data_IF_317715087707
#
_entry.id   IF_317715087707
#
_cell.length_a   1.000
_cell.length_b   1.000
_cell.length_c   1.000
_cell.angle_alpha   90.00
_cell.angle_beta   90.00
_cell.angle_gamma   90.00
#
_symmetry.space_group_name_H-M   'P 1'
#
loop_
_entity.id
_entity.type
_entity.pdbx_description
1 polymer ?
#
# COMPACT_ATOMS: atom_id res chain seq x y z
N UNK A 1 -4.43 25.18 -14.71
CA UNK A 1 -3.57 24.62 -15.11
C UNK A 1 -3.37 22.96 -14.00
N UNK A 2 -2.80 21.70 -14.07
CA UNK A 2 -2.53 20.83 -13.22
C UNK A 2 -1.73 21.12 -11.75
N UNK A 3 -0.59 22.12 -12.09
CA UNK A 3 0.01 22.73 -11.04
C UNK A 3 -1.14 23.57 -9.99
N UNK A 4 -2.06 23.98 -10.23
CA UNK A 4 -3.00 24.51 -9.20
C UNK A 4 -3.84 23.85 -8.63
N UNK A 5 -3.85 22.54 -9.23
CA UNK A 5 -5.25 21.66 -9.09
C UNK A 5 -4.41 20.08 -7.98
N UNK A 6 -3.07 19.83 -8.48
CA UNK A 6 -2.50 18.71 -8.17
C UNK A 6 -1.01 18.88 -7.69
N UNK A 7 -0.73 18.13 -6.43
CA UNK A 7 0.42 17.98 -5.99
C UNK A 7 0.69 16.77 -5.57
N UNK A 8 2.27 16.07 -6.45
CA UNK A 8 2.57 14.97 -6.36
C UNK A 8 3.35 14.55 -5.03
N UNK A 9 2.90 13.89 -4.09
CA UNK A 9 3.94 13.48 -3.04
C UNK A 9 4.40 12.15 -2.86
N UNK A 10 5.18 11.86 -3.48
CA UNK A 10 6.30 10.77 -3.29
C UNK A 10 6.98 10.29 -1.84
N UNK A 11 7.02 9.12 -1.45
CA UNK A 11 7.74 8.68 -0.62
C UNK A 11 8.67 7.78 -0.99
N UNK A 12 9.94 8.29 -0.41
CA UNK A 12 12.00 7.66 -0.51
C UNK A 12 12.39 7.27 0.42
N UNK A 13 12.51 6.07 0.63
CA UNK A 13 13.62 4.98 1.49
C UNK A 13 14.51 4.61 0.34
N UNK A 14 15.92 4.82 0.51
CA UNK A 14 16.95 4.07 -0.35
C UNK A 14 15.98 3.70 -1.79
N UNK A 15 15.85 4.74 -2.31
CA UNK A 15 15.27 4.71 -3.28
C UNK A 15 15.82 5.65 -5.08
N UNK A 16 16.84 5.72 -4.67
CA UNK A 16 17.82 6.76 -5.56
C UNK A 16 17.89 5.64 -7.01
N UNK A 17 17.88 4.40 -7.46
CA UNK A 17 18.29 3.89 -8.26
C UNK A 17 16.84 3.51 -9.28
N UNK A 18 15.70 4.21 -8.41
CA UNK A 18 14.16 4.26 -9.03
C UNK A 18 13.94 5.61 -9.38
N UNK A 19 14.41 6.67 -8.49
CA UNK A 19 14.18 8.03 -8.59
C UNK A 19 14.42 8.65 -9.80
N UNK A 20 15.46 8.40 -10.58
CA UNK A 20 15.87 9.43 -12.25
C UNK A 20 14.90 8.69 -13.12
N UNK A 21 13.94 7.77 -12.91
CA UNK A 21 12.95 7.04 -13.74
C UNK A 21 11.76 7.76 -13.42
N UNK A 22 11.50 7.79 -12.30
CA UNK A 22 10.26 8.36 -11.63
C UNK A 22 10.32 9.47 -12.04
N UNK A 23 11.05 10.94 -12.18
CA UNK A 23 10.80 11.90 -12.79
C UNK A 23 10.46 12.01 -14.16
N UNK A 24 11.21 11.10 -14.94
CA UNK A 24 11.07 10.93 -16.48
C UNK A 24 8.82 10.68 -16.39
N UNK A 25 9.00 9.76 -15.75
CA UNK A 25 7.63 8.90 -15.72
C UNK A 25 6.51 10.03 -15.51
N UNK A 26 6.85 11.12 -14.64
CA UNK A 26 5.73 12.22 -14.21
C UNK A 26 5.42 12.79 -15.46
N UNK A 27 6.80 13.42 -15.54
CA UNK A 27 6.80 14.50 -17.22
C UNK A 27 6.10 13.68 -18.01
N UNK A 28 6.37 12.24 -18.48
CA UNK A 28 5.35 11.62 -19.40
C UNK A 28 4.15 11.75 -18.80
N UNK A 29 3.54 11.52 -18.01
CA UNK A 29 2.36 11.08 -16.94
C UNK A 29 1.62 12.71 -17.62
N UNK A 30 2.43 13.62 -17.46
CA UNK A 30 1.47 14.99 -17.28
C UNK A 30 1.25 15.66 -18.10
N UNK A 31 1.82 14.54 -19.43
CA UNK A 31 1.28 15.40 -20.86
C UNK A 31 1.72 16.86 -20.79
N UNK A 32 2.86 17.55 -20.68
CA UNK A 32 3.26 19.11 -20.69
C UNK A 32 2.32 19.66 -20.03
N UNK A 33 1.71 19.14 -18.96
CA UNK A 33 1.35 19.99 -17.96
C UNK A 33 1.51 19.54 -16.94
N UNK A 34 3.05 20.55 -15.92
CA UNK A 34 3.77 19.82 -15.12
C UNK A 34 3.13 20.74 -13.66
N UNK A 35 3.25 19.63 -12.96
CA UNK A 35 2.96 19.73 -11.59
C UNK A 35 3.90 19.89 -10.32
N UNK A 36 3.48 20.22 -9.00
CA UNK A 36 4.41 20.16 -8.21
C UNK A 36 4.56 19.16 -7.46
N UNK A 37 5.78 18.95 -7.37
CA UNK A 37 5.93 17.36 -6.70
C UNK A 37 6.82 17.54 -5.70
N UNK A 38 6.55 17.16 -4.48
CA UNK A 38 7.18 17.10 -3.19
C UNK A 38 7.82 15.21 -2.92
N UNK A 39 8.96 15.32 -2.33
CA UNK A 39 9.98 14.24 -2.54
C UNK A 39 9.77 14.08 -0.86
N UNK A 40 8.89 13.50 0.29
CA UNK A 40 8.96 13.13 1.28
C UNK A 40 10.01 11.45 1.40
N UNK A 41 11.40 12.09 1.88
CA UNK A 41 12.60 11.21 2.15
C UNK A 41 12.30 10.95 3.58
N UNK A 42 12.54 9.56 3.91
CA UNK A 42 12.35 9.11 4.99
C UNK A 42 13.88 8.34 5.60
N UNK A 43 14.88 9.18 5.30
CA UNK A 43 15.51 8.84 6.08
C UNK A 43 16.73 8.08 5.11
N UNK A 44 16.85 8.36 3.91
CA UNK A 44 17.59 7.88 2.94
C UNK A 44 19.20 8.23 3.21
N UNK A 45 19.66 6.97 2.79
CA UNK A 45 21.42 7.36 2.71
C UNK A 45 22.28 6.83 1.91
N UNK A 46 21.44 6.68 0.67
CA UNK A 46 21.90 6.60 -0.69
C UNK A 46 21.85 7.58 -1.84
N UNK A 47 21.97 8.69 -1.42
CA UNK A 47 22.07 10.40 -2.16
C UNK A 47 20.72 10.67 -2.22
N UNK A 48 19.79 10.43 -2.38
CA UNK A 48 18.21 11.31 -2.78
C UNK A 48 18.18 12.50 -2.59
N UNK A 49 18.95 13.01 -1.09
CA UNK A 49 18.62 14.48 -0.70
C UNK A 49 19.94 14.89 -1.89
N UNK A 50 21.02 14.62 -1.96
CA UNK A 50 21.50 15.63 -3.20
C UNK A 50 21.44 15.62 -4.88
N UNK A 51 20.87 14.44 -4.78
CA UNK A 51 20.04 14.25 -6.18
C UNK A 51 18.85 15.25 -6.53
N UNK A 52 18.09 15.08 -5.58
CA UNK A 52 16.65 16.17 -5.33
C UNK A 52 17.12 17.58 -5.33
N UNK A 53 18.15 18.03 -4.13
CA UNK A 53 18.71 19.27 -4.04
C UNK A 53 18.80 20.23 -5.12
N UNK A 54 19.92 19.10 -6.04
CA UNK A 54 20.25 19.86 -7.09
C UNK A 54 19.28 20.11 -8.35
N UNK A 55 18.25 20.03 -8.49
CA UNK A 55 16.90 20.52 -8.82
C UNK A 55 16.28 21.11 -8.56
N UNK A 56 16.04 22.58 -9.56
CA UNK A 56 15.15 23.79 -9.12
C UNK A 56 13.67 23.39 -9.72
N UNK A 57 13.04 24.68 -9.34
CA UNK A 57 11.57 24.74 -10.27
C UNK A 57 10.68 24.22 -9.37
N UNK A 58 9.36 23.22 -9.74
CA UNK A 58 8.40 22.84 -9.17
C UNK A 58 8.54 21.77 -8.20
N UNK A 59 9.96 21.04 -7.89
CA UNK A 59 10.41 19.77 -7.38
C UNK A 59 10.68 20.21 -5.43
N UNK A 60 10.04 20.11 -4.89
CA UNK A 60 10.69 20.16 -3.04
C UNK A 60 11.19 18.84 -2.44
N UNK A 61 12.33 19.11 -1.86
CA UNK A 61 12.48 17.91 -0.99
C UNK A 61 12.12 17.90 0.72
N UNK A 62 11.41 16.78 1.25
CA UNK A 62 11.37 17.34 2.69
C UNK A 62 11.45 15.84 3.50
N UNK A 63 12.95 16.25 3.80
CA UNK A 63 13.68 14.91 4.44
C UNK A 63 13.26 14.67 5.91
N UNK A 64 14.04 14.25 6.36
CA UNK A 64 14.10 13.22 7.86
C UNK A 64 15.04 12.62 8.10
N UNK A 65 15.63 12.44 9.52
CA UNK A 65 16.66 11.70 9.95
C UNK A 65 17.12 10.37 10.22
N UNK A 66 15.71 9.80 9.99
CA UNK A 66 14.96 8.75 10.44
C UNK A 66 13.46 7.85 9.87
N UNK A 67 13.44 7.09 9.34
CA UNK A 67 12.40 6.34 9.11
C UNK A 67 11.40 6.43 9.97
N UNK A 68 10.27 6.98 9.85
CA UNK A 68 8.71 6.95 10.44
C UNK A 68 8.14 6.11 10.00
N UNK A 69 7.93 5.59 8.88
CA UNK A 69 6.92 4.64 8.40
C UNK A 69 6.08 5.66 7.60
N UNK A 70 5.95 4.94 6.40
CA UNK A 70 5.09 5.17 5.03
C UNK A 70 4.22 6.41 5.49
N UNK A 71 3.07 6.18 6.01
CA UNK A 71 1.83 7.11 6.51
C UNK A 71 2.37 8.42 7.09
N UNK A 72 3.49 8.63 7.93
CA UNK A 72 3.73 9.37 8.27
C UNK A 72 4.93 10.14 7.73
N UNK A 73 5.21 10.04 6.28
CA UNK A 73 6.28 10.07 5.90
C UNK A 73 5.13 11.48 4.33
N UNK A 74 3.95 10.55 3.99
CA UNK A 74 3.16 11.01 3.43
C UNK A 74 2.66 12.26 4.06
N UNK A 75 2.35 12.59 5.55
CA UNK A 75 1.49 13.25 5.76
C UNK A 75 2.06 14.76 6.19
N UNK A 76 3.60 14.74 5.90
CA UNK A 76 4.47 15.74 5.94
C UNK A 76 4.10 16.30 4.09
N UNK A 77 4.06 15.61 3.63
CA UNK A 77 3.95 15.95 1.97
C UNK A 77 2.25 16.09 2.20
N UNK A 78 1.52 15.89 2.62
CA UNK A 78 0.36 16.31 2.39
C UNK A 78 -0.30 17.85 2.78
N UNK A 79 0.63 17.95 4.25
CA UNK A 79 0.58 19.30 5.42
C UNK A 79 1.01 20.29 4.41
N UNK A 80 2.51 19.75 3.57
CA UNK A 80 2.96 20.96 2.95
C UNK A 80 2.23 21.47 1.74
N UNK A 81 1.48 20.21 0.77
CA UNK A 81 0.89 20.59 -0.15
C UNK A 81 -0.31 22.04 -0.42
N UNK A 82 -0.39 22.44 -0.69
CA UNK A 82 -1.33 23.50 -0.58
C UNK A 82 -2.34 23.29 -2.14
N UNK A 83 -2.19 22.80 -2.97
CA UNK A 83 -3.28 22.60 -3.69
C UNK A 83 -4.46 21.31 -3.44
N UNK A 84 -5.80 21.73 -4.16
CA UNK A 84 -7.30 21.13 -3.51
C UNK A 84 -7.26 19.56 -3.59
N UNK A 85 -5.83 18.73 -4.54
CA UNK A 85 -5.77 17.48 -4.67
C UNK A 85 -4.47 17.31 -4.41
N UNK A 86 -4.27 15.59 -3.80
CA UNK A 86 -2.73 15.25 -3.79
C UNK A 86 -2.59 13.81 -4.04
N UNK A 87 -1.76 13.75 -5.20
CA UNK A 87 -1.63 12.51 -5.51
C UNK A 87 -0.38 11.43 -4.70
N UNK A 88 -0.84 10.57 -3.93
CA UNK A 88 -0.47 9.80 -3.02
C UNK A 88 0.54 8.51 -3.89
N UNK A 89 1.96 8.53 -3.66
CA UNK A 89 2.34 7.59 -4.54
C UNK A 89 4.05 7.22 -4.23
N UNK A 90 3.80 5.81 -4.77
CA UNK A 90 5.37 5.35 -4.54
C UNK A 90 6.10 5.54 -5.61
N UNK A 91 7.65 5.41 -5.71
CA UNK A 91 8.53 5.65 -6.36
C UNK A 91 8.46 4.75 -7.61
N UNK A 92 8.46 3.91 -7.34
CA UNK A 92 8.17 2.34 -8.44
C UNK A 92 7.01 2.51 -9.30
N UNK A 93 5.79 3.05 -9.13
CA UNK A 93 4.84 3.82 -10.00
C UNK A 93 4.77 4.68 -11.26
N UNK A 94 4.30 4.25 -12.32
CA UNK A 94 3.84 4.82 -13.28
C UNK A 94 2.25 4.94 -13.79
N UNK A 95 2.13 6.54 -14.19
CA UNK A 95 0.54 6.21 -14.85
C UNK A 95 0.49 6.94 -16.16
N UNK A 96 -0.35 6.45 -16.88
CA UNK A 96 -0.67 6.78 -18.31
C UNK A 96 -0.60 8.15 -18.69
N UNK A 97 0.40 8.33 -19.51
CA UNK A 97 -0.06 9.77 -20.38
C UNK A 97 -1.31 10.55 -20.10
N UNK A 98 -1.19 11.52 -19.62
CA UNK A 98 -2.82 12.39 -19.25
C UNK A 98 -3.92 11.86 -18.43
N UNK A 99 -3.03 10.67 -17.59
CA UNK A 99 -3.84 9.91 -16.08
C UNK A 99 -4.03 10.71 -14.90
N UNK A 100 -3.47 11.67 -14.79
CA UNK A 100 -3.06 12.67 -13.43
C UNK A 100 -4.23 13.90 -13.54
N UNK A 101 -4.41 14.07 -15.33
CA UNK A 101 -5.71 15.34 -15.17
C UNK A 101 -7.09 14.56 -15.28
N UNK A 102 -7.20 13.39 -15.82
CA UNK A 102 -8.51 12.63 -15.87
C UNK A 102 -8.75 12.18 -14.70
N UNK A 103 -8.15 11.52 -13.59
CA UNK A 103 -8.01 11.56 -12.07
C UNK A 103 -8.35 13.22 -11.77
N UNK A 104 -7.66 14.02 -11.59
CA UNK A 104 -8.40 15.39 -11.20
C UNK A 104 -9.78 15.59 -11.70
N UNK A 105 -10.32 15.45 -13.16
CA UNK A 105 -11.46 16.18 -13.76
C UNK A 105 -12.60 15.01 -13.20
N UNK A 106 -12.13 13.54 -12.88
CA UNK A 106 -13.10 12.41 -12.13
C UNK A 106 -13.28 13.04 -10.80
N UNK A 107 -12.18 13.55 -10.02
CA UNK A 107 -12.63 13.69 -8.21
C UNK A 107 -13.47 15.14 -8.38
N UNK A 108 -13.23 16.06 -9.79
CA UNK A 108 -14.04 17.12 -9.79
C UNK A 108 -15.44 17.30 -9.83
N UNK A 109 -15.85 15.81 -11.02
CA UNK A 109 -16.93 15.73 -11.30
C UNK A 109 -17.99 14.80 -9.73
N UNK A 110 -16.97 14.37 -9.03
CA UNK A 110 -17.48 13.84 -7.67
C UNK A 110 -17.40 14.65 -6.34
N UNK A 111 -17.99 15.23 -6.04
CA UNK A 111 -17.69 16.23 -4.86
C UNK A 111 -17.87 15.19 -3.63
N UNK A 112 -18.21 14.46 -3.87
CA UNK A 112 -18.55 12.73 -2.35
C UNK A 112 -17.33 12.05 -2.28
N UNK A 113 -16.00 12.23 -3.72
CA UNK A 113 -14.91 11.03 -3.87
C UNK A 113 -14.32 12.08 -2.77
N UNK A 114 -13.32 11.31 -1.80
CA UNK A 114 -12.12 11.69 -0.99
C UNK A 114 -10.96 11.06 -1.77
N UNK A 115 -11.01 9.53 -2.79
CA UNK A 115 -10.32 9.28 -2.90
C UNK A 115 -9.84 8.40 -4.58
N UNK A 116 -9.66 8.47 -5.61
CA UNK A 116 -9.86 8.08 -6.89
C UNK A 116 -8.07 7.38 -7.20
N UNK A 117 -8.02 6.19 -7.86
CA UNK A 117 -7.24 5.76 -8.40
C UNK A 117 -7.55 5.54 -10.07
N UNK A 118 -6.85 5.08 -10.68
CA UNK A 118 -6.49 4.14 -11.97
C UNK A 118 -6.81 3.00 -11.60
N UNK A 119 -6.79 1.67 -13.01
CA UNK A 119 -6.31 0.53 -12.70
C UNK A 119 -5.18 0.25 -12.43
N UNK A 120 -4.77 -0.24 -11.27
CA UNK A 120 -3.44 -0.80 -11.00
C UNK A 120 -3.34 -2.32 -11.17
N UNK A 121 -1.62 -2.28 -12.46
CA UNK A 121 -1.64 -3.26 -12.72
C UNK A 121 -0.11 -3.51 -12.69
N UNK A 122 -0.02 -5.06 -11.81
CA UNK A 122 1.57 -5.41 -11.05
C UNK A 122 2.23 -5.87 -12.46
N UNK A 123 3.27 -5.11 -12.38
CA UNK A 123 4.51 -6.07 -13.39
C UNK A 123 5.70 -6.01 -13.01
N UNK A 124 6.41 -6.79 -13.71
CA UNK A 124 8.43 -6.95 -13.48
C UNK A 124 8.68 -5.66 -14.17
N UNK A 125 8.33 -5.10 -15.20
CA UNK A 125 9.05 -4.11 -16.18
C UNK A 125 7.92 -3.48 -16.65
N UNK A 126 8.43 -2.06 -16.84
CA UNK A 126 7.23 -1.14 -17.41
C UNK A 126 7.53 -1.17 -18.66
N UNK A 127 5.99 -1.49 -19.08
CA UNK A 127 4.91 -1.86 -20.70
C UNK A 127 5.70 -0.30 -21.34
N UNK A 128 6.56 -0.73 -22.27
CA UNK A 128 6.70 0.60 -23.41
C UNK A 128 5.47 1.53 -24.17
N UNK A 129 4.51 0.71 -23.68
CA UNK A 129 2.78 1.72 -23.97
C UNK A 129 1.97 1.17 -22.84
N UNK A 130 0.98 1.79 -22.73
CA UNK A 130 -0.22 1.68 -21.94
C UNK A 130 -1.49 1.22 -22.58
N UNK A 131 -1.14 0.07 -23.54
CA UNK A 131 -2.53 -0.25 -24.60
C UNK A 131 -3.40 -1.48 -23.06
N UNK A 132 -4.44 -0.76 -22.45
CA UNK A 132 -5.63 -1.41 -21.99
C UNK A 132 -5.73 -2.81 -22.28
N UNK A 133 -5.74 -3.37 -23.17
CA UNK A 133 -5.67 -4.98 -23.71
C UNK A 133 -4.82 -5.83 -23.35
N UNK A 134 -3.66 -4.92 -23.66
CA UNK A 134 -2.16 -5.73 -23.55
C UNK A 134 -1.38 -5.71 -22.26
N UNK A 135 -2.73 -5.04 -21.00
CA UNK A 135 -2.35 -4.56 -19.46
C UNK A 135 -3.05 -5.66 -19.09
N UNK A 136 -4.44 -5.63 -19.24
CA UNK A 136 -5.39 -6.66 -18.67
C UNK A 136 -6.68 -6.82 -20.03
N UNK A 137 -5.83 -8.54 -20.55
CA UNK A 137 -6.32 -8.80 -21.77
C UNK A 137 -7.71 -9.32 -21.07
N UNK A 138 -8.27 -9.91 -19.78
CA UNK A 138 -9.64 -10.48 -19.95
C UNK A 138 -10.69 -8.98 -19.47
N UNK A 139 -10.08 -7.90 -19.69
CA UNK A 139 -10.93 -6.66 -19.47
C UNK A 139 -11.28 -6.78 -17.53
N UNK A 140 -10.65 -7.43 -16.69
CA UNK A 140 -11.48 -7.53 -14.93
C UNK A 140 -9.99 -6.81 -14.69
N UNK A 141 -10.35 -6.17 -13.47
CA UNK A 141 -9.15 -6.27 -12.30
C UNK A 141 -9.64 -5.96 -11.06
N UNK A 142 -8.75 -6.33 -10.16
CA UNK A 142 -9.05 -6.73 -9.09
C UNK A 142 -8.60 -5.07 -7.96
N UNK A 143 -9.91 -5.49 -7.44
CA UNK A 143 -10.32 -4.05 -6.31
C UNK A 143 -10.54 -4.85 -4.96
N UNK A 144 -10.32 -3.46 -4.15
CA UNK A 144 -11.15 -3.93 -2.29
C UNK A 144 -12.65 -3.22 -2.37
N UNK A 145 -13.37 -4.12 -1.84
CA UNK A 145 -14.47 -4.55 -1.57
C UNK A 145 -14.86 -4.80 0.03
N UNK A 146 -13.88 -5.51 0.30
CA UNK A 146 -14.22 -6.04 1.79
C UNK A 146 -13.09 -4.94 2.59
N UNK A 147 -13.73 -4.65 3.86
CA UNK A 147 -12.69 -4.57 5.00
C UNK A 147 -11.52 -5.66 5.41
N UNK A 148 -10.24 -5.43 5.86
CA UNK A 148 -9.73 -6.01 6.82
C UNK A 148 -10.07 -6.60 8.05
N UNK A 149 -10.67 -7.92 8.47
CA UNK A 149 -10.96 -8.42 9.09
C UNK A 149 -10.45 -9.99 9.63
N UNK A 150 -11.27 -10.55 10.78
CA UNK A 150 -9.92 -11.79 10.73
C UNK A 150 -10.32 -12.79 10.18
N UNK A 151 -11.64 -12.85 9.37
CA UNK A 151 -11.61 -13.44 8.42
C UNK A 151 -11.14 -13.88 7.01
N UNK A 152 -10.45 -12.31 6.95
CA UNK A 152 -9.95 -12.23 5.48
C UNK A 152 -8.74 -12.71 5.67
N UNK A 153 -8.04 -12.61 6.98
CA UNK A 153 -6.75 -12.59 7.75
C UNK A 153 -6.53 -14.31 7.86
N UNK A 154 -7.62 -14.84 8.55
CA UNK A 154 -7.35 -16.66 7.97
C UNK A 154 -7.44 -17.36 7.65
N UNK A 155 -8.02 -16.29 6.26
CA UNK A 155 -8.60 -17.23 4.64
C UNK A 155 -6.98 -16.60 4.07
N UNK A 156 -6.23 -15.97 4.44
CA UNK A 156 -4.58 -15.55 4.31
C UNK A 156 -3.78 -16.33 4.88
N UNK A 157 -4.17 -16.80 6.27
CA UNK A 157 -2.79 -17.70 6.47
C UNK A 157 -3.13 -18.99 6.45
N UNK A 158 -4.52 -19.55 6.22
CA UNK A 158 -4.78 -20.42 5.95
C UNK A 158 -4.64 -21.20 4.41
N UNK A 159 -4.53 -20.33 3.05
CA UNK A 159 -4.81 -20.38 1.81
C UNK A 159 -5.57 -20.31 0.78
N UNK A 160 -7.04 -19.66 1.89
CA UNK A 160 -8.56 -20.51 1.45
C UNK A 160 -8.43 -19.35 0.30
N UNK A 161 -7.70 -18.06 0.58
CA UNK A 161 -8.21 -17.35 -0.71
C UNK A 161 -7.62 -17.43 -1.59
N UNK A 162 -6.69 -18.30 -1.96
CA UNK A 162 -5.83 -18.98 -3.48
C UNK A 162 -7.04 -19.99 -3.60
N UNK A 163 -7.42 -20.73 -2.51
CA UNK A 163 -8.73 -21.74 -3.83
C UNK A 163 -9.98 -21.10 -3.86
N UNK A 164 -10.36 -19.66 -3.24
CA UNK A 164 -11.65 -19.00 -3.31
C UNK A 164 -11.50 -17.21 -3.61
N UNK A 165 -10.75 -17.14 -4.70
CA UNK A 165 -10.43 -15.78 -5.22
C UNK A 165 -11.44 -14.74 -5.05
N UNK A 166 -12.58 -15.33 -5.49
CA UNK A 166 -13.91 -14.65 -5.86
C UNK A 166 -14.80 -14.26 -4.61
N UNK A 167 -14.69 -14.48 -3.37
CA UNK A 167 -15.42 -14.79 -2.20
C UNK A 167 -14.98 -13.86 -1.60
N UNK A 168 -16.19 -12.50 -1.56
CA UNK A 168 -15.96 -11.31 -0.86
C UNK A 168 -15.58 -11.15 0.81
N UNK A 169 -16.11 -12.48 1.75
CA UNK A 169 -15.88 -12.54 3.06
C UNK A 169 -15.23 -13.18 3.30
N UNK A 170 -14.23 -13.72 2.46
CA UNK A 170 -12.80 -14.81 2.46
C UNK A 170 -11.76 -13.49 1.89
N UNK A 171 -11.90 -12.85 0.74
CA UNK A 171 -10.67 -11.96 0.59
C UNK A 171 -11.43 -10.50 0.95
N UNK A 172 -10.45 -9.52 0.76
CA UNK A 172 -11.17 -8.05 0.45
C UNK A 172 -10.79 -7.53 -0.27
N UNK A 173 -10.60 -8.18 -1.44
CA UNK A 173 -10.33 -7.30 -2.63
C UNK A 173 -10.93 -8.78 -3.53
N UNK A 174 -11.79 -8.11 -4.90
CA UNK A 174 -11.92 -9.16 -5.59
C UNK A 174 -12.20 -8.83 -7.41
N UNK A 175 -11.85 -10.02 -8.35
CA UNK A 175 -11.72 -9.34 -9.57
C UNK A 175 -13.05 -8.79 -10.16
N UNK A 176 -13.33 -7.76 -10.73
CA UNK A 176 -14.68 -7.19 -11.46
C UNK A 176 -14.30 -6.54 -13.30
N UNK A 177 -15.32 -6.70 -14.02
CA UNK A 177 -15.07 -6.18 -14.95
C UNK A 177 -15.05 -4.49 -14.60
N UNK A 178 -13.68 -4.52 -15.82
CA UNK A 178 -13.21 -2.74 -16.01
C UNK A 178 -14.25 -1.93 -16.47
N UNK A 179 -14.53 -1.06 -15.64
CA UNK A 179 -15.34 0.03 -15.56
C UNK A 179 -14.85 1.79 -15.38
N UNK A 180 -15.90 2.31 -16.07
CA UNK A 180 -15.40 3.65 -15.66
C UNK A 180 -15.38 3.97 -14.07
N UNK A 181 -16.12 3.52 -13.39
CA UNK A 181 -16.54 3.91 -12.16
C UNK A 181 -16.63 2.74 -11.54
N UNK A 182 -16.05 2.47 -10.41
CA UNK A 182 -15.87 1.24 -9.45
C UNK A 182 -16.04 1.68 -8.10
N UNK A 183 -17.02 1.79 -7.37
CA UNK A 183 -16.97 2.22 -5.96
C UNK A 183 -16.00 0.87 -5.49
N UNK A 184 -15.20 1.76 -4.16
CA UNK A 184 -14.22 0.72 -3.52
C UNK A 184 -14.28 0.99 -2.25
N UNK A 185 -14.22 -0.27 -1.21
CA UNK A 185 -13.87 0.06 0.22
C UNK A 185 -12.19 0.78 0.48
N UNK A 186 -11.44 0.62 0.12
CA UNK A 186 -10.13 0.57 0.02
C UNK A 186 -9.35 1.02 -1.65
N UNK A 187 -8.30 2.06 -1.35
CA UNK A 187 -7.25 2.38 -2.74
C UNK A 187 -5.92 1.81 -2.22
N UNK A 188 -5.96 1.09 -3.19
CA UNK A 188 -3.88 0.75 -2.90
C UNK A 188 -3.00 1.15 -2.61
N UNK A 189 -2.48 1.07 -1.85
CA UNK A 189 -1.66 2.08 -0.73
C UNK A 189 -0.32 2.64 -1.79
N UNK A 190 -0.55 1.42 -3.11
CA UNK A 190 0.73 2.46 -3.69
C UNK A 190 0.73 3.75 -4.57
N UNK A 191 -0.58 3.79 -5.25
CA UNK A 191 -1.01 5.23 -5.62
C UNK A 191 -2.57 5.57 -5.35
N UNK A 192 -2.75 6.69 -5.25
CA UNK A 192 -4.23 7.48 -5.05
C UNK A 192 -4.39 9.12 -5.39
N UNK A 193 -5.36 9.63 -6.08
CA UNK A 193 -5.22 10.99 -6.10
C UNK A 193 -6.64 11.20 -5.00
N UNK A 194 -5.87 11.92 -3.63
CA UNK A 194 -7.40 12.29 -2.91
C UNK A 194 -7.80 13.61 -2.94
N UNK A 195 -8.43 14.18 -2.50
CA UNK A 195 -9.09 15.52 -1.85
C UNK A 195 -8.10 15.77 -0.56
N UNK A 196 -7.72 16.55 -0.34
CA UNK A 196 -6.57 16.75 0.57
C UNK A 196 -7.55 17.69 1.82
N UNK A 197 -8.47 18.03 1.20
CA UNK A 197 -9.36 18.83 2.97
C UNK A 197 -9.92 17.56 3.51
N UNK A 198 -10.33 16.56 3.07
CA UNK A 198 -10.91 15.19 3.42
C UNK A 198 -9.86 14.46 3.98
N UNK A 199 -8.72 14.46 3.92
CA UNK A 199 -7.73 13.92 4.32
C UNK A 199 -7.06 14.45 5.52
N UNK A 200 -7.12 15.68 5.65
CA UNK A 200 -6.86 16.50 6.53
C UNK A 200 -8.29 16.68 8.09
N UNK A 201 -9.64 16.47 7.01
CA UNK A 201 -10.62 16.22 8.15
C UNK A 201 -10.49 15.21 9.24
N UNK A 202 -10.02 14.22 8.72
CA UNK A 202 -9.89 13.09 9.02
C UNK A 202 -8.58 12.71 10.17
N UNK A 203 -7.89 13.92 10.00
CA UNK A 203 -6.67 13.39 10.95
C UNK A 203 -5.20 13.04 10.03
N UNK A 204 -5.60 12.98 8.66
CA UNK A 204 -4.47 11.91 8.03
C UNK A 204 -4.00 10.84 8.01
N UNK A 205 -2.73 9.96 7.88
CA UNK A 205 -2.92 8.83 8.30
C UNK A 205 -2.24 8.74 9.63
N UNK A 206 -2.31 7.25 10.19
CA UNK A 206 -2.19 7.18 11.22
C UNK A 206 -0.63 7.04 11.65
N UNK A 207 0.19 7.99 12.24
CA UNK A 207 1.63 7.73 12.18
C UNK A 207 2.00 6.34 13.40
N UNK A 208 1.38 5.60 14.12
CA UNK A 208 1.26 4.42 14.55
C UNK A 208 1.52 3.31 13.90
N UNK A 209 0.57 3.19 12.04
CA UNK A 209 0.78 2.29 11.37
C UNK A 209 1.94 2.66 10.48
N UNK A 210 3.40 2.00 10.76
CA UNK A 210 4.76 2.17 10.38
C UNK A 210 4.43 1.47 8.65
N UNK A 211 3.98 0.68 8.31
CA UNK A 211 4.06 -0.10 7.25
C UNK A 211 2.55 -1.24 6.97
N UNK A 212 1.87 -1.00 6.06
CA UNK A 212 0.88 -2.12 5.81
C UNK A 212 -0.53 -1.49 7.15
N UNK A 213 -1.64 -1.65 6.20
CA UNK A 213 -2.63 -1.31 7.22
C UNK A 213 -3.19 0.27 7.11
N UNK A 214 -2.04 1.30 6.73
CA UNK A 214 -2.46 2.53 6.77
C UNK A 214 -3.26 2.67 5.77
N UNK A 215 -3.39 2.65 4.22
CA UNK A 215 -4.28 2.60 3.04
C UNK A 215 -5.80 2.11 3.70
N UNK A 216 -5.80 1.09 4.47
CA UNK A 216 -7.11 0.45 5.03
C UNK A 216 -7.68 1.43 6.45
N UNK A 217 -6.84 1.82 7.05
CA UNK A 217 -7.18 2.69 8.35
C UNK A 217 -7.63 3.92 7.89
N UNK A 218 -6.81 4.68 6.64
CA UNK A 218 -7.37 5.85 5.92
C UNK A 218 -8.79 5.63 5.31
N UNK A 219 -8.76 4.52 4.72
CA UNK A 219 -9.52 4.31 3.43
C UNK A 219 -11.39 4.10 4.53
N UNK A 220 -11.07 3.33 5.76
CA UNK A 220 -12.04 3.55 6.37
C UNK A 220 -12.21 4.17 7.37
N UNK A 221 -11.81 5.06 7.74
CA UNK A 221 -12.31 6.41 8.46
C UNK A 221 -12.58 7.24 7.15
N UNK A 222 -12.22 7.62 5.98
CA UNK A 222 -12.83 8.26 5.50
C UNK A 222 -14.31 8.23 4.85
N UNK A 223 -14.67 6.75 4.88
CA UNK A 223 -15.73 5.91 4.42
C UNK A 223 -16.62 6.12 6.14
N UNK A 224 -16.26 5.73 6.93
CA UNK A 224 -17.27 6.45 8.25
C UNK A 224 -17.67 7.98 8.31
N UNK A 225 -16.94 8.69 7.33
CA UNK A 225 -17.18 10.10 7.70
C UNK A 225 -18.15 10.24 6.57
N UNK A 226 -18.53 9.20 5.51
CA UNK A 226 -19.12 9.39 4.59
C UNK A 226 -19.07 9.70 3.12
N UNK A 227 -17.88 10.10 2.92
CA UNK A 227 -16.66 9.79 1.68
C UNK A 227 -16.78 8.48 1.19
N UNK A 228 -16.19 8.56 -0.64
CA UNK A 228 -16.53 7.90 -1.30
C UNK A 228 -15.03 7.23 -1.81
N UNK A 229 -14.69 6.18 -2.07
CA UNK A 229 -13.26 5.97 -2.80
C UNK A 229 -13.82 5.26 -4.37
N UNK A 230 -12.70 5.35 -5.43
CA UNK A 230 -13.09 5.00 -6.81
C UNK A 230 -12.28 4.43 -7.12
N UNK A 231 -12.28 3.50 -8.43
CA UNK A 231 -11.05 2.85 -9.15
C UNK A 231 -11.90 3.27 -10.10
N UNK A 232 -11.14 3.90 -11.02
CA UNK A 232 -11.83 4.40 -12.85
C UNK A 232 -11.22 3.69 -13.82
N UNK A 233 -11.72 2.88 -15.04
CA UNK A 233 -10.59 2.74 -16.13
C UNK A 233 -10.27 3.97 -17.11
N UNK A 234 -10.82 5.01 -16.69
CA UNK A 234 -10.41 6.05 -17.25
C UNK A 234 -8.58 6.35 -17.74
N UNK A 235 -8.08 5.49 -16.49
CA UNK A 235 -6.30 5.61 -16.77
C UNK A 235 -5.72 3.90 -15.78
N UNK A 236 -4.95 4.23 -16.58
CA UNK A 236 -3.69 3.02 -16.04
C UNK A 236 -2.80 3.95 -15.30
N UNK A 237 -2.44 2.66 -14.00
CA UNK A 237 -1.56 2.74 -12.93
C UNK A 237 -0.48 1.44 -13.10
N UNK A 238 0.65 1.51 -13.14
CA UNK A 238 1.36 0.09 -13.49
C UNK A 238 2.37 0.13 -12.25
N UNK A 239 2.73 -0.60 -10.95
CA UNK A 239 3.70 -1.09 -10.16
C UNK A 239 4.42 -1.81 -10.38
N UNK A 240 5.59 -1.59 -10.41
CA UNK A 240 6.99 -1.86 -10.54
C UNK A 240 6.99 -2.95 -9.19
N UNK A 241 6.45 -4.56 -9.12
CA UNK A 241 6.56 -5.52 -8.08
C UNK A 241 8.16 -5.76 -8.08
N UNK A 242 8.88 -5.86 -6.76
CA UNK A 242 10.03 -6.45 -6.50
C UNK A 242 10.90 -5.54 -6.77
N UNK A 243 11.16 -3.96 -6.56
CA UNK A 243 11.44 -3.11 -6.40
C UNK A 243 11.54 -1.62 -4.81
N UNK A 244 10.60 -2.31 -4.32
CA UNK A 244 10.76 -2.07 -3.04
C UNK A 244 10.97 -2.48 -1.59
N UNK A 245 10.57 -1.63 -0.61
CA UNK A 245 10.79 -2.83 0.54
C UNK A 245 10.12 -3.82 1.11
N UNK A 246 8.57 -3.64 0.46
CA UNK A 246 8.18 -5.03 0.10
C UNK A 246 9.07 -6.60 -0.61
N UNK A 247 9.26 -5.73 -1.30
CA UNK A 247 10.13 -7.22 -2.49
C UNK A 247 11.36 -7.85 -1.74
N UNK A 248 12.22 -7.93 -0.25
CA UNK A 248 12.64 -8.45 0.70
C UNK A 248 11.55 -8.77 1.48
N UNK A 249 10.90 -9.80 1.93
CA UNK A 249 10.32 -10.57 2.74
C UNK A 249 11.16 -11.05 3.61
N UNK A 250 11.62 -9.68 4.72
CA UNK A 250 12.61 -10.19 5.77
C UNK A 250 11.81 -10.40 7.06
N UNK A 251 12.35 -11.42 7.53
CA UNK A 251 11.69 -11.04 9.24
C UNK A 251 10.73 -10.11 9.98
N UNK A 252 11.52 -9.06 9.68
CA UNK A 252 11.29 -7.09 10.27
C UNK A 252 10.38 -7.07 9.06
N UNK A 253 10.13 -7.67 8.24
CA UNK A 253 8.75 -7.10 7.00
C UNK A 253 7.32 -7.58 7.60
N UNK A 254 7.90 -9.09 8.30
CA UNK A 254 7.22 -9.89 8.83
C UNK A 254 6.23 -9.07 9.93
N UNK A 255 7.26 -8.59 11.10
CA UNK A 255 6.86 -8.43 12.10
C UNK A 255 6.01 -6.74 12.15
N UNK A 256 6.24 -6.05 11.14
CA UNK A 256 5.61 -4.91 10.82
C UNK A 256 4.23 -5.31 10.08
N UNK A 257 4.01 -6.61 9.37
CA UNK A 257 2.70 -6.73 9.31
C UNK A 257 1.74 -7.09 10.19
N UNK A 258 2.52 -7.87 11.44
CA UNK A 258 2.11 -8.44 12.58
C UNK A 258 1.08 -7.01 13.39
N UNK A 259 2.14 -6.46 13.55
CA UNK A 259 2.20 -5.01 14.80
C UNK A 259 1.17 -4.02 13.98
N UNK A 260 1.03 -4.14 12.72
CA UNK A 260 -0.15 -3.32 11.93
C UNK A 260 -1.52 -3.43 11.90
N UNK A 261 -1.30 -5.24 12.19
CA UNK A 261 -2.87 -5.50 12.03
C UNK A 261 -3.37 -5.70 13.07
N UNK A 262 -2.65 -6.06 14.53
CA UNK A 262 -3.31 -6.21 15.62
C UNK A 262 -3.71 -4.77 15.58
N UNK A 263 -2.81 -3.59 15.69
CA UNK A 263 -3.15 -2.29 15.77
C UNK A 263 -4.31 -1.65 14.95
N UNK A 264 -4.20 -2.51 13.66
CA UNK A 264 -5.47 -1.87 13.35
C UNK A 264 -6.95 -2.52 13.82
N UNK A 265 -6.57 -3.69 14.21
CA UNK A 265 -8.06 -4.23 14.85
C UNK A 265 -8.15 -3.95 15.80
N UNK A 266 -7.21 -3.40 16.99
CA UNK A 266 -7.38 -3.34 18.11
C UNK A 266 -8.26 -1.16 17.97
N UNK A 267 -7.87 -0.74 17.33
CA UNK A 267 -8.10 0.79 16.89
C UNK A 267 -10.20 0.76 15.96
N UNK A 268 -9.77 -0.60 15.58
CA UNK A 268 -11.79 -0.26 14.73
C UNK A 268 -12.73 -1.18 15.30
N UNK A 269 -12.22 -2.51 15.97
CA UNK A 269 -13.04 -3.62 16.48
C UNK A 269 -12.97 -3.58 18.16
N UNK A 270 -11.59 -3.05 18.06
CA UNK A 270 -11.54 -2.78 20.14
C UNK A 270 -10.88 -4.32 20.63
N UNK A 271 -10.42 -4.07 21.83
CA UNK A 271 -9.19 -5.10 22.63
C UNK A 271 -10.03 -6.28 22.26
N UNK A 272 -11.28 -6.86 22.98
CA UNK A 272 -11.88 -8.36 22.60
C UNK A 272 -11.85 -8.93 21.41
N UNK A 273 -11.85 -8.20 20.77
CA UNK A 273 -12.08 -8.49 19.27
C UNK A 273 -10.61 -9.06 18.82
N UNK A 274 -9.59 -8.65 19.29
CA UNK A 274 -8.35 -8.04 18.66
C UNK A 274 -7.44 -9.56 19.57
N UNK A 275 -7.99 -9.86 20.81
CA UNK A 275 -7.62 -11.05 21.39
C UNK A 275 -8.12 -12.61 20.42
N UNK A 276 -9.65 -12.38 20.47
CA UNK A 276 -9.82 -13.54 19.74
C UNK A 276 -9.46 -13.83 17.85
N UNK A 277 -9.60 -12.33 17.74
CA UNK A 277 -8.44 -12.53 16.19
C UNK A 277 -6.54 -13.22 16.42
N UNK A 278 -6.23 -12.90 17.32
CA UNK A 278 -5.18 -13.00 17.74
C UNK A 278 -4.88 -14.95 18.45
N UNK A 279 -5.79 -15.41 18.61
CA UNK A 279 -6.11 -17.01 19.41
C UNK A 279 -6.38 -17.76 17.60
N UNK A 280 -7.33 -16.74 16.76
CA UNK A 280 -8.03 -17.66 15.67
C UNK A 280 -6.61 -17.84 14.72
N UNK A 281 -5.96 -16.95 14.60
CA UNK A 281 -5.00 -16.97 13.48
C UNK A 281 -4.13 -17.40 13.96
N UNK A 282 -3.55 -17.67 15.28
CA UNK A 282 -2.47 -18.44 15.76
C UNK A 282 -2.85 -19.81 16.01
N UNK A 283 -3.98 -20.37 16.01
CA UNK A 283 -4.72 -21.81 15.35
C UNK A 283 -4.51 -22.10 14.39
N UNK A 284 -4.91 -21.26 12.90
CA UNK A 284 -4.58 -21.52 11.70
C UNK A 284 -3.27 -21.88 11.33
N UNK A 285 -2.31 -20.98 12.15
CA UNK A 285 -0.93 -20.86 11.78
C UNK A 285 -0.43 -22.27 12.49
N UNK A 286 -0.95 -22.58 13.48
CA UNK A 286 -0.33 -23.77 14.19
C UNK A 286 -0.64 -25.24 13.42
N UNK A 287 -1.90 -25.18 12.90
CA UNK A 287 -2.61 -26.50 12.01
C UNK A 287 -1.37 -26.46 10.83
N UNK A 288 -1.38 -25.23 10.36
CA UNK A 288 -0.65 -25.57 9.35
C UNK A 288 0.77 -25.95 9.19
N UNK A 289 1.52 -25.43 10.05
CA UNK A 289 2.99 -25.62 10.56
C UNK A 289 3.00 -27.09 11.21
N UNK A 290 2.47 -28.01 11.88
CA UNK A 290 1.81 -29.15 12.38
C UNK A 290 1.68 -30.11 10.91
N UNK A 291 0.58 -29.74 10.41
CA UNK A 291 0.79 -30.48 8.95
C UNK A 291 1.61 -30.39 7.96
N UNK A 292 2.60 -29.69 7.64
CA UNK A 292 3.47 -29.11 7.17
C UNK A 292 4.96 -30.38 7.78
N UNK A 293 5.10 -30.58 9.08
CA UNK A 293 5.99 -31.07 9.92
C UNK A 293 5.47 -32.71 9.86
N UNK A 294 4.46 -32.92 10.10
CA UNK A 294 3.99 -34.31 9.98
C UNK A 294 3.23 -35.03 8.90
N UNK A 295 3.31 -34.39 7.89
CA UNK A 295 2.55 -34.92 7.03
C UNK A 295 3.81 -34.35 5.30
N UNK A 296 4.29 -33.70 5.39
CA UNK A 296 5.96 -33.39 4.23
C UNK A 296 6.80 -33.37 4.97
N UNK A 297 6.99 -33.88 5.86
CA UNK A 297 8.60 -33.90 6.21
C UNK A 297 9.21 -32.50 6.47
N UNK A 298 8.63 -31.43 6.61
CA UNK A 298 9.59 -30.06 6.22
C UNK A 298 9.77 -30.06 8.52
N UNK A 299 10.76 -28.98 8.01
CA UNK A 299 11.43 -28.49 9.03
C UNK A 299 10.36 -27.26 9.95
N UNK A 300 9.70 -27.12 10.61
CA UNK A 300 9.19 -25.76 11.26
C UNK A 300 9.15 -25.82 12.65
N UNK A 301 9.52 -24.11 13.37
CA UNK A 301 9.49 -24.13 14.35
C UNK A 301 8.38 -23.13 15.03
N UNK A 302 7.22 -24.04 15.39
CA UNK A 302 6.16 -23.17 16.17
C UNK A 302 6.79 -21.98 17.04
N UNK A 303 7.54 -22.03 18.11
CA UNK A 303 8.25 -21.11 19.31
C UNK A 303 8.52 -19.98 18.63
N UNK A 304 9.16 -19.70 17.48
CA UNK A 304 9.27 -18.00 17.39
C UNK A 304 7.81 -17.69 16.50
N UNK A 305 6.91 -18.43 15.63
CA UNK A 305 5.59 -17.60 15.79
C UNK A 305 4.96 -17.49 16.73
N UNK A 306 5.47 -18.23 17.88
CA UNK A 306 4.13 -17.58 19.01
C UNK A 306 4.63 -16.15 19.67
N UNK A 307 6.36 -16.30 19.81
CA UNK A 307 6.82 -15.48 20.29
C UNK A 307 6.65 -13.98 19.30
N UNK A 308 6.16 -14.05 17.97
CA UNK A 308 6.18 -12.79 17.53
C UNK A 308 4.79 -12.48 17.30
N UNK A 309 3.90 -13.01 17.11
CA UNK A 309 2.31 -12.52 17.43
C UNK A 309 1.76 -12.12 18.50
N UNK A 310 2.48 -12.97 19.39
CA UNK A 310 2.31 -12.29 20.65
C UNK A 310 3.14 -10.87 21.49
N UNK A 311 4.10 -11.16 20.77
CA UNK A 311 4.75 -9.93 21.04
C UNK A 311 4.14 -8.72 20.28
N UNK A 312 3.79 -8.82 18.91
CA UNK A 312 2.86 -7.93 18.25
C UNK A 312 1.33 -7.54 18.91
N UNK A 313 1.20 -8.37 19.51
CA UNK A 313 -0.01 -8.01 20.36
C UNK A 313 0.22 -7.15 21.45
N UNK A 314 0.92 -7.25 22.18
CA UNK A 314 1.22 -6.87 23.30
C UNK A 314 1.88 -5.59 23.24
N UNK A 315 2.84 -5.37 22.51
CA UNK A 315 3.31 -3.99 21.77
C UNK A 315 2.31 -3.11 21.10
N UNK A 316 1.47 -3.53 21.11
CA UNK A 316 0.49 -2.56 20.24
C UNK A 316 0.68 -1.50 19.33
N UNK A 317 1.36 -1.50 18.47
CA UNK A 317 1.50 -0.54 17.76
C UNK A 317 2.50 0.68 18.20
N UNK A 318 3.90 0.80 18.06
CA UNK A 318 4.42 2.08 18.49
C UNK A 318 6.15 1.67 18.77
N UNK A 319 6.64 0.67 18.61
CA UNK A 319 8.16 -0.04 18.51
C UNK A 319 8.40 0.05 16.66
N UNK A 320 9.34 1.26 16.86
CA UNK A 320 10.26 1.31 15.07
C UNK A 320 11.18 -0.15 14.83
N UNK A 321 11.27 -0.06 13.88
CA UNK A 321 11.78 -1.64 13.55
C UNK A 321 13.38 -1.46 14.19
N UNK A 322 13.68 -0.72 14.68
CA UNK A 322 15.66 -0.21 15.28
C UNK A 322 15.59 -0.42 16.81
N UNK A 323 14.28 -1.18 17.41
CA UNK A 323 14.62 -1.34 18.79
C UNK A 323 14.08 -2.70 19.13
N UNK A 324 14.03 -3.71 18.14
CA UNK A 324 14.42 -4.85 18.47
C UNK A 324 15.52 -5.34 18.36
N UNK A 325 16.13 -5.94 19.57
CA UNK A 325 16.64 -6.45 20.42
C UNK A 325 17.38 -7.12 19.56
N UNK A 326 19.13 -7.26 18.95
CA UNK A 326 19.36 -7.96 17.75
C UNK A 326 19.72 -9.67 18.15
N UNK A 327 18.89 -10.41 17.66
CA UNK A 327 18.79 -12.16 18.09
C UNK A 327 18.91 -12.18 16.80
N UNK A 328 19.83 -12.85 15.75
CA UNK A 328 20.43 -13.76 14.60
C UNK A 328 19.39 -15.14 14.52
N UNK A 329 18.22 -14.78 13.82
CA UNK A 329 17.70 -16.11 13.62
C UNK A 329 17.64 -16.50 12.65
N UNK A 330 19.17 -17.13 11.83
CA UNK A 330 18.89 -17.99 10.54
C UNK A 330 18.49 -19.52 10.53
N UNK A 331 17.29 -19.59 9.40
CA UNK A 331 16.75 -20.59 9.42
C UNK A 331 15.17 -21.04 8.90
N UNK A 332 14.46 -20.07 9.03
CA UNK A 332 13.12 -20.72 8.49
C UNK A 332 12.61 -20.04 7.36
N UNK A 333 12.76 -20.49 6.22
CA UNK A 333 12.28 -19.91 4.97
C UNK A 333 10.48 -19.94 4.91
N UNK A 334 9.65 -19.47 4.76
CA UNK A 334 8.06 -19.64 5.28
C UNK A 334 8.47 -19.10 3.43
N UNK A 335 8.11 -20.53 2.31
CA UNK A 335 7.30 -20.11 1.28
C UNK A 335 6.35 -19.57 1.58
N UNK A 336 5.39 -18.27 1.79
CA UNK A 336 4.26 -18.29 1.40
C UNK A 336 4.43 -17.49 0.36
N UNK A 337 3.88 -18.18 -0.62
CA UNK A 337 3.66 -17.46 -2.39
C UNK A 337 2.58 -16.42 -1.95
N UNK A 338 2.36 -15.36 -1.84
CA UNK A 338 1.20 -14.78 -2.40
C UNK A 338 0.32 -14.73 -3.35
N UNK A 339 -0.63 -15.44 -3.10
CA UNK A 339 -1.36 -15.84 -4.79
C UNK A 339 -0.76 -15.14 -5.72
N UNK A 340 -0.27 -15.62 -6.62
CA UNK A 340 0.02 -14.98 -7.71
C UNK A 340 -1.09 -14.90 -8.94
N UNK A 341 -1.29 -13.31 -9.04
CA UNK A 341 -1.83 -12.96 -9.78
C UNK A 341 -1.96 -13.70 -11.23
N UNK A 342 -3.31 -14.70 -11.15
CA UNK A 342 -3.08 -15.41 -12.53
C UNK A 342 -1.91 -14.75 -13.74
N UNK A 343 -1.17 -15.68 -13.58
CA UNK A 343 -0.24 -15.29 -15.14
C UNK A 343 -1.19 -15.00 -16.29
N UNK A 344 -0.96 -13.86 -16.75
CA UNK A 344 -1.26 -13.59 -18.36
C UNK A 344 -0.40 -14.59 -18.93
N UNK A 345 -0.67 -15.67 -18.71
CA UNK A 345 -0.13 -16.54 -20.61
C UNK A 345 -0.69 -16.41 -21.61
#
# INVERSE_FOLDING_TARGET
>A
MLADQLTIVVVTYNSMATLPSFFQRVKDATAGDPCRILVCDNGSEDGVEDFVGRKSGRLSFLGNRKNEGYGAALNRGITAARTPFVALMNPDVAIQPGGYRELVRFMEERPRAAGASGIVVHVREYPSSFVRDQLFPRGQVAVHFGHENVLTRLSFYSGLQTKFPHRPWLVPWSTVPARDEISVSALNGCFGVFRRAALLEIGLFDPRLFLYFEESDLSLRLRTRGYELYVTARTVVVHRSGTGSAATRSRTTELILLNSQYLFFRKHYGRGYTWAAFFAIWAVITVGVAYRVLVRGGRGSLRHLWTWHLRSLLCGGGTPPGTIPGGGMDGVNYNWSAPSVPRAT
#
